data_IF_572229637855
#
_entry.id   IF_572229637855
#
_cell.length_a   1.000
_cell.length_b   1.000
_cell.length_c   1.000
_cell.angle_alpha   90.00
_cell.angle_beta   90.00
_cell.angle_gamma   90.00
#
_symmetry.space_group_name_H-M   'P 1'
#
loop_
_entity.id
_entity.type
_entity.pdbx_description
1 polymer ?
#
# COMPACT_ATOMS: atom_id res chain seq x y z
N UNK A 1 10.24 -6.92 -19.98
CA UNK A 1 11.54 -7.96 -21.01
C UNK A 1 10.93 -7.84 -22.70
N UNK A 2 11.65 -7.20 -23.14
CA UNK A 2 11.00 -6.66 -25.17
C UNK A 2 11.42 -7.85 -25.47
N UNK A 3 10.45 -8.64 -25.80
CA UNK A 3 10.41 -9.85 -27.51
C UNK A 3 11.28 -9.65 -28.16
N UNK A 4 12.44 -10.16 -28.01
CA UNK A 4 13.38 -10.25 -29.22
C UNK A 4 13.46 -10.47 -30.86
N UNK A 5 12.14 -11.16 -30.56
CA UNK A 5 12.00 -11.56 -32.18
C UNK A 5 11.03 -11.20 -33.00
N UNK A 6 10.48 -9.89 -32.37
CA UNK A 6 9.59 -9.50 -33.17
C UNK A 6 9.65 -7.85 -32.77
N UNK A 7 9.87 -7.08 -33.78
CA UNK A 7 10.43 -5.60 -33.12
C UNK A 7 8.85 -4.61 -32.58
N UNK A 8 7.66 -5.46 -33.41
CA UNK A 8 6.02 -4.39 -33.18
C UNK A 8 6.20 -4.76 -31.82
N UNK A 9 6.45 -6.17 -30.73
CA UNK A 9 6.37 -6.31 -29.56
C UNK A 9 6.65 -5.55 -28.55
N UNK A 10 8.14 -5.23 -29.16
CA UNK A 10 9.30 -4.66 -28.04
C UNK A 10 8.84 -3.11 -27.53
N UNK A 11 7.42 -2.60 -28.09
CA UNK A 11 6.76 -1.26 -27.88
C UNK A 11 5.64 -1.73 -26.90
N UNK A 12 5.56 -1.96 -25.95
CA UNK A 12 4.73 -2.55 -24.82
C UNK A 12 4.17 -1.33 -23.64
N UNK A 13 3.44 -1.06 -23.18
CA UNK A 13 3.21 -0.26 -22.03
C UNK A 13 3.71 -1.36 -21.09
N UNK A 14 4.73 -0.41 -20.11
CA UNK A 14 5.95 -1.19 -18.89
C UNK A 14 5.10 -1.24 -17.85
N UNK A 15 3.48 -1.15 -17.90
CA UNK A 15 2.73 -1.30 -16.56
C UNK A 15 2.27 -2.83 -17.17
N UNK A 16 1.90 -3.35 -18.77
CA UNK A 16 1.83 -4.32 -18.93
C UNK A 16 2.74 -5.78 -18.47
N UNK A 17 4.10 -5.15 -17.75
CA UNK A 17 4.80 -6.04 -17.66
C UNK A 17 5.41 -6.21 -16.12
N UNK A 18 5.09 -5.28 -15.27
CA UNK A 18 4.99 -5.30 -13.97
C UNK A 18 3.23 -5.92 -13.58
N UNK A 19 2.59 -5.90 -14.30
CA UNK A 19 1.17 -6.94 -13.86
C UNK A 19 1.14 -8.26 -14.40
N UNK A 20 2.25 -8.46 -15.23
CA UNK A 20 2.26 -9.87 -15.91
C UNK A 20 3.30 -10.64 -14.44
N UNK A 21 4.09 -9.75 -14.11
CA UNK A 21 4.79 -10.20 -12.45
C UNK A 21 3.62 -10.44 -11.24
N UNK A 22 3.21 -9.43 -11.27
CA UNK A 22 1.97 -9.39 -10.04
C UNK A 22 0.88 -10.31 -10.36
N UNK A 23 0.62 -10.74 -11.42
CA UNK A 23 -0.27 -12.16 -11.74
C UNK A 23 -0.34 -12.79 -11.28
N UNK A 24 1.32 -13.48 -12.02
CA UNK A 24 2.22 -14.63 -11.64
C UNK A 24 2.05 -14.87 -10.53
N UNK A 25 2.58 -13.89 -9.21
CA UNK A 25 2.83 -14.35 -8.01
C UNK A 25 1.12 -14.13 -7.26
N UNK A 26 0.08 -13.93 -8.11
CA UNK A 26 -1.25 -14.16 -7.55
C UNK A 26 -1.67 -15.74 -7.95
N UNK A 27 -1.47 -15.79 -9.30
CA UNK A 27 -1.61 -17.37 -9.46
C UNK A 27 -1.07 -18.37 -8.84
N UNK A 28 0.14 -17.93 -8.30
CA UNK A 28 0.99 -19.23 -7.34
C UNK A 28 0.69 -18.63 -5.71
N UNK A 29 -0.46 -18.08 -5.24
CA UNK A 29 -1.21 -18.29 -4.26
C UNK A 29 -0.12 -16.93 -3.16
N UNK A 30 0.93 -16.27 -3.99
CA UNK A 30 1.97 -15.54 -3.31
C UNK A 30 1.37 -14.14 -3.04
N UNK A 31 0.32 -14.10 -2.69
CA UNK A 31 -0.30 -12.67 -2.53
C UNK A 31 0.20 -11.72 -1.90
N UNK A 32 0.59 -11.73 -0.59
CA UNK A 32 1.29 -10.49 -0.06
C UNK A 32 2.79 -10.10 -0.82
N UNK A 33 3.31 -11.22 -1.36
CA UNK A 33 4.96 -10.52 -2.52
C UNK A 33 4.32 -10.16 -3.63
N UNK A 34 3.00 -10.48 -4.12
CA UNK A 34 2.63 -9.99 -5.04
C UNK A 34 2.27 -7.79 -5.13
N UNK A 35 1.60 -7.68 -4.07
CA UNK A 35 1.26 -6.54 -3.20
C UNK A 35 2.88 -6.02 -2.48
N UNK A 36 3.64 -6.83 -2.43
CA UNK A 36 4.97 -5.61 -2.02
C UNK A 36 5.80 -5.49 -3.33
N UNK A 37 5.74 -6.09 -4.59
CA UNK A 37 6.42 -6.22 -5.71
C UNK A 37 5.50 -4.89 -6.27
N UNK A 38 4.46 -4.92 -6.56
CA UNK A 38 3.32 -3.95 -6.87
C UNK A 38 3.92 -2.47 -5.89
N UNK A 39 4.03 -2.49 -4.77
CA UNK A 39 3.92 -1.03 -4.18
C UNK A 39 5.29 -0.47 -4.04
N UNK A 40 6.52 -1.57 -4.17
CA UNK A 40 7.87 -0.99 -4.29
C UNK A 40 8.00 -0.81 -5.86
N UNK A 41 7.70 -1.38 -7.09
CA UNK A 41 7.12 -1.07 -8.46
C UNK A 41 7.30 0.92 -8.21
N UNK A 42 6.01 0.81 -7.55
CA UNK A 42 5.17 2.29 -7.98
C UNK A 42 5.95 3.25 -6.78
N UNK A 43 6.67 2.89 -5.74
CA UNK A 43 7.73 3.46 -4.90
C UNK A 43 9.08 3.92 -5.62
N UNK A 44 9.54 3.04 -6.85
CA UNK A 44 10.40 3.56 -7.57
C UNK A 44 9.90 4.62 -8.67
N UNK A 45 9.07 4.33 -9.33
CA UNK A 45 8.84 5.02 -10.75
C UNK A 45 7.65 6.30 -10.30
N UNK A 46 7.26 6.42 -8.98
CA UNK A 46 6.15 6.98 -8.94
C UNK A 46 4.65 6.84 -9.76
N UNK A 47 4.32 6.04 -10.80
CA UNK A 47 3.91 5.91 -11.67
C UNK A 47 2.09 5.49 -11.24
N UNK A 48 2.10 5.96 -9.78
CA UNK A 48 0.42 5.80 -9.34
C UNK A 48 -0.99 6.01 -10.41
N UNK A 49 -0.46 6.85 -11.26
CA UNK A 49 -1.93 7.15 -12.23
C UNK A 49 -2.15 5.63 -13.17
N UNK A 50 -0.39 5.10 -13.74
CA UNK A 50 -0.85 3.93 -14.72
C UNK A 50 -1.34 2.33 -13.52
N UNK A 51 -2.08 2.44 -12.40
CA UNK A 51 -2.65 2.09 -11.56
C UNK A 51 -3.77 1.68 -12.05
N UNK A 52 -4.71 2.66 -12.95
CA UNK A 52 -5.75 2.23 -12.69
C UNK A 52 -5.81 1.21 -14.35
N UNK A 53 -4.74 1.13 -14.79
CA UNK A 53 -4.81 -0.50 -16.12
C UNK A 53 -4.22 -1.57 -15.65
N UNK A 54 -3.63 -1.61 -14.30
CA UNK A 54 -3.21 -2.94 -13.36
C UNK A 54 -3.50 -3.73 -13.87
N UNK A 55 -5.57 -4.22 -13.34
CA UNK A 55 -6.21 -5.06 -13.48
C UNK A 55 -6.47 -5.32 -14.54
N UNK A 56 -6.70 -4.36 -15.29
CA UNK A 56 -6.67 -4.82 -16.67
C UNK A 56 -5.60 -5.70 -17.40
N UNK A 57 -4.68 -5.46 -17.49
CA UNK A 57 -3.40 -5.85 -17.61
C UNK A 57 -3.42 -7.32 -17.19
N UNK A 58 -3.00 -7.44 -15.97
CA UNK A 58 -3.13 -8.63 -15.17
C UNK A 58 -4.47 -9.93 -15.39
N UNK A 59 -5.66 -9.16 -15.58
CA UNK A 59 -6.45 -10.22 -16.53
C UNK A 59 -6.05 -10.42 -17.66
N UNK A 60 -5.54 -9.61 -18.18
CA UNK A 60 -5.39 -10.05 -19.87
C UNK A 60 -3.79 -10.85 -19.87
N UNK A 61 -2.96 -11.04 -19.10
CA UNK A 61 -2.14 -11.52 -18.81
C UNK A 61 -1.95 -12.88 -18.54
N UNK A 62 -3.16 -13.39 -17.70
CA UNK A 62 -3.85 -14.16 -16.89
C UNK A 62 -4.84 -15.32 -17.99
N UNK A 63 -5.44 -14.48 -18.74
CA UNK A 63 -6.11 -15.05 -20.26
C UNK A 63 -5.01 -15.72 -21.15
N UNK A 64 -4.20 -14.50 -21.42
CA UNK A 64 -2.91 -15.12 -22.24
C UNK A 64 -2.37 -16.53 -21.78
N UNK A 65 -1.95 -16.70 -20.59
CA UNK A 65 -1.08 -17.95 -19.92
C UNK A 65 -2.58 -18.94 -20.20
N UNK A 66 -3.41 -19.00 -19.91
CA UNK A 66 -4.26 -19.92 -20.00
C UNK A 66 -4.80 -20.55 -21.42
N UNK A 67 -4.31 -19.40 -22.87
CA UNK A 67 -4.67 -19.93 -24.07
C UNK A 67 -3.01 -20.22 -24.42
N UNK A 68 -2.30 -19.86 -23.93
CA UNK A 68 -0.72 -20.73 -24.44
C UNK A 68 -0.88 -22.47 -23.37
N UNK A 69 -1.69 -22.68 -22.47
CA UNK A 69 -1.72 -23.70 -21.75
C UNK A 69 -2.49 -24.76 -22.74
N UNK A 70 -3.39 -24.26 -23.16
CA UNK A 70 -4.47 -24.73 -24.01
C UNK A 70 -4.04 -25.46 -25.35
N UNK A 71 -3.33 -24.41 -26.41
CA UNK A 71 -2.46 -25.00 -27.18
C UNK A 71 -1.31 -26.01 -26.87
N UNK A 72 -0.62 -25.88 -25.94
CA UNK A 72 0.12 -26.66 -25.02
C UNK A 72 -1.05 -28.36 -25.17
N UNK A 73 -1.77 -28.38 -24.44
CA UNK A 73 -2.45 -29.92 -24.55
C UNK A 73 -3.08 -29.78 -25.58
N UNK A 74 -3.49 -29.07 -26.92
CA UNK A 74 -4.06 -29.11 -27.91
C UNK A 74 -2.81 -30.34 -28.67
N UNK A 75 -1.47 -29.84 -28.46
CA UNK A 75 -0.46 -30.47 -29.30
C UNK A 75 -0.26 -31.24 -28.66
N UNK A 76 -0.37 -31.73 -27.33
CA UNK A 76 -0.12 -33.14 -26.74
C UNK A 76 -1.06 -34.36 -26.96
N UNK A 77 -2.84 -33.71 -27.65
CA UNK A 77 -3.64 -34.63 -27.76
C UNK A 77 -4.42 -34.94 -26.39
N UNK A 78 -3.78 -34.09 -25.06
CA UNK A 78 -4.46 -34.16 -24.11
C UNK A 78 -5.50 -33.82 -23.84
N UNK A 79 -6.72 -34.22 -23.19
CA UNK A 79 -8.04 -33.33 -22.90
C UNK A 79 -7.83 -31.57 -22.50
N UNK A 80 -8.54 -31.13 -22.85
CA UNK A 80 -8.43 -29.43 -22.56
C UNK A 80 -10.11 -29.61 -21.60
N UNK A 81 -10.86 -30.20 -21.47
CA UNK A 81 -11.97 -29.75 -20.60
C UNK A 81 -11.57 -30.08 -19.14
N UNK A 82 -11.27 -30.53 -18.88
CA UNK A 82 -10.45 -30.32 -16.78
C UNK A 82 -9.79 -29.92 -16.36
N UNK A 83 -8.61 -29.22 -17.63
CA UNK A 83 -7.10 -28.66 -17.15
C UNK A 83 -7.24 -27.78 -15.56
N UNK A 84 -6.93 -27.82 -14.72
CA UNK A 84 -6.91 -27.08 -13.33
C UNK A 84 -6.13 -26.05 -13.49
N UNK A 85 -5.00 -25.95 -14.23
CA UNK A 85 -4.43 -24.90 -14.71
C UNK A 85 -4.84 -23.48 -15.20
N UNK A 86 -5.96 -24.04 -16.60
CA UNK A 86 -6.31 -23.00 -17.56
C UNK A 86 -7.54 -22.49 -16.63
N UNK A 87 -8.48 -23.53 -16.07
CA UNK A 87 -9.68 -22.62 -14.46
C UNK A 87 -8.85 -21.82 -13.95
N UNK A 88 -7.49 -21.99 -13.17
CA UNK A 88 -7.22 -21.28 -12.31
C UNK A 88 -6.49 -19.95 -12.76
N UNK A 89 -6.30 -19.90 -13.92
CA UNK A 89 -5.80 -18.99 -14.71
C UNK A 89 -6.87 -17.81 -15.04
N UNK A 90 -8.48 -18.48 -15.92
CA UNK A 90 -9.78 -17.89 -16.02
C UNK A 90 -9.85 -17.54 -14.92
N UNK A 91 -10.45 -18.33 -13.86
CA UNK A 91 -10.69 -17.58 -12.17
C UNK A 91 -9.78 -16.44 -12.21
N UNK A 92 -8.49 -16.37 -12.11
CA UNK A 92 -7.97 -15.17 -11.64
C UNK A 92 -8.58 -14.12 -12.65
N UNK A 93 -8.28 -14.19 -13.77
CA UNK A 93 -8.30 -13.34 -15.10
C UNK A 93 -10.03 -12.36 -14.41
N UNK A 94 -10.88 -13.21 -14.27
CA UNK A 94 -12.39 -12.70 -13.11
C UNK A 94 -12.27 -12.32 -12.17
N UNK A 95 -11.43 -12.60 -11.44
CA UNK A 95 -11.51 -12.17 -9.95
C UNK A 95 -10.73 -11.08 -9.76
N UNK A 96 -9.52 -10.89 -11.09
CA UNK A 96 -8.72 -9.35 -11.12
C UNK A 96 -9.79 -7.99 -12.03
N UNK A 97 -11.50 -8.75 -13.00
CA UNK A 97 -12.07 -7.49 -13.39
C UNK A 97 -12.93 -7.28 -12.24
N UNK A 98 -13.41 -7.88 -11.24
CA UNK A 98 -14.77 -7.50 -10.45
C UNK A 98 -13.70 -6.39 -9.55
N UNK A 99 -15.14 -5.24 -9.43
CA UNK A 99 -14.75 -3.79 -8.49
C UNK A 99 -14.99 -4.67 -7.40
N UNK A 100 -13.90 -4.49 -6.62
CA UNK A 100 -13.70 -4.56 -5.07
C UNK A 100 -13.75 -2.76 -4.70
N UNK A 101 -14.83 -3.09 -3.14
CA UNK A 101 -14.99 -1.57 -2.59
C UNK A 101 -13.52 -1.42 -1.94
N UNK A 102 -13.07 -0.15 -2.54
CA UNK A 102 -11.55 0.13 -1.96
C UNK A 102 -12.02 0.53 -0.69
N UNK A 103 -10.69 0.94 0.19
CA UNK A 103 -10.76 1.54 1.54
C UNK A 103 -9.74 2.50 1.79
N UNK A 104 -9.79 3.42 2.40
CA UNK A 104 -8.77 4.64 2.85
C UNK A 104 -8.31 4.34 4.49
N UNK A 105 -6.90 4.18 4.28
CA UNK A 105 -5.92 3.65 6.04
C UNK A 105 -5.27 4.70 5.93
N UNK A 106 -5.38 5.34 7.38
CA UNK A 106 -3.97 6.38 7.62
C UNK A 106 -3.18 5.57 9.08
N UNK A 107 -1.91 5.63 8.47
CA UNK A 107 -1.26 5.53 10.15
C UNK A 107 -1.09 6.78 10.59
N UNK A 108 -1.06 6.50 12.27
CA UNK A 108 -0.55 7.75 12.91
C UNK A 108 0.08 7.41 13.82
N UNK A 109 1.20 8.40 14.49
CA UNK A 109 2.12 7.71 15.50
C UNK A 109 2.83 8.89 15.20
N UNK A 110 3.81 8.92 16.83
CA UNK A 110 5.18 9.25 16.40
C UNK A 110 6.62 8.84 15.75
N UNK A 111 7.61 9.76 15.43
CA UNK A 111 9.09 8.88 14.86
C UNK A 111 9.02 7.64 16.19
N UNK A 112 9.58 6.84 15.33
CA UNK A 112 10.12 5.73 15.95
C UNK A 112 9.00 4.65 16.14
N UNK A 113 7.50 4.85 16.19
CA UNK A 113 6.36 3.93 16.72
C UNK A 113 6.50 2.86 16.07
N UNK A 114 6.82 2.83 14.80
CA UNK A 114 6.80 1.67 13.59
C UNK A 114 6.20 1.95 12.73
N UNK A 115 5.24 3.09 12.22
CA UNK A 115 4.44 3.28 10.89
C UNK A 115 4.50 2.54 9.84
N UNK A 116 5.87 2.81 9.36
CA UNK A 116 6.06 2.21 7.99
C UNK A 116 6.56 0.48 8.09
N UNK A 117 6.74 -0.15 9.39
CA UNK A 117 6.80 -1.13 9.50
C UNK A 117 5.28 -1.80 9.28
N UNK A 118 4.57 -1.31 10.06
CA UNK A 118 2.24 -1.37 10.18
C UNK A 118 2.84 -1.24 8.88
N UNK A 119 2.89 -0.41 7.95
CA UNK A 119 2.55 0.01 6.45
C UNK A 119 2.68 -0.68 5.69
N UNK A 120 4.09 -1.64 5.84
CA UNK A 120 4.17 -2.79 4.78
C UNK A 120 3.88 -3.99 5.17
N UNK A 121 3.04 -4.26 6.54
CA UNK A 121 2.44 -5.51 6.69
C UNK A 121 0.87 -5.24 6.32
N UNK A 122 0.39 -3.88 6.29
CA UNK A 122 -1.05 -3.38 5.95
C UNK A 122 -0.83 -4.24 4.44
N UNK A 123 -0.15 -3.84 3.53
CA UNK A 123 0.47 -3.85 2.47
C UNK A 123 -0.25 -5.07 1.68
N UNK A 124 0.09 -6.35 2.52
CA UNK A 124 -0.33 -7.38 2.69
C UNK A 124 -1.31 -7.94 2.78
N UNK A 125 -1.84 -7.42 4.11
CA UNK A 125 -2.78 -8.24 5.02
C UNK A 125 -4.12 -7.25 4.46
N UNK A 126 -4.32 -6.14 3.45
CA UNK A 126 -5.19 -5.75 2.73
C UNK A 126 -5.25 -5.41 1.63
N UNK A 127 -4.50 -5.56 0.87
CA UNK A 127 -4.50 -6.21 -0.66
C UNK A 127 -4.04 -4.54 -1.35
N UNK A 128 -3.07 -3.50 -0.41
CA UNK A 128 -3.44 -2.12 -1.02
C UNK A 128 -2.45 -1.63 -1.33
N UNK A 129 -2.33 -0.50 -1.73
CA UNK A 129 -1.37 0.64 -2.15
C UNK A 129 -1.10 1.64 -0.94
N UNK A 130 0.68 1.45 -0.65
CA UNK A 130 0.86 2.46 -0.20
C UNK A 130 1.38 3.51 -0.33
N UNK A 131 1.09 4.71 0.14
CA UNK A 131 1.44 6.36 -0.25
C UNK A 131 2.57 6.62 1.21
N UNK A 132 3.39 7.13 0.71
CA UNK A 132 4.70 6.98 1.94
C UNK A 132 5.17 8.90 2.02
N UNK A 133 4.93 9.42 2.63
CA UNK A 133 4.83 10.86 2.93
C UNK A 133 6.75 11.14 2.52
N UNK A 134 7.63 10.35 3.51
CA UNK A 134 9.20 10.95 3.28
C UNK A 134 9.45 10.06 1.63
N UNK A 135 9.14 9.27 0.97
CA UNK A 135 9.48 9.23 -0.39
C UNK A 135 8.65 10.21 -1.29
N UNK A 136 7.44 10.52 -1.02
CA UNK A 136 6.66 11.67 -1.52
C UNK A 136 7.60 13.14 -1.46
N UNK A 137 7.71 13.23 -0.53
CA UNK A 137 8.84 14.30 -0.17
C UNK A 137 9.79 14.67 -0.46
N UNK A 138 10.81 13.34 -1.05
CA UNK A 138 11.46 13.59 -2.05
C UNK A 138 11.72 13.96 -3.17
N UNK A 139 10.51 13.28 -3.78
CA UNK A 139 10.25 13.79 -5.17
C UNK A 139 9.96 14.98 -5.80
N UNK A 140 9.31 16.16 -4.68
CA UNK A 140 9.45 17.20 -4.46
C UNK A 140 11.05 18.07 -4.59
N UNK A 141 11.03 18.85 -5.81
CA UNK A 141 12.67 19.83 -5.79
C UNK A 141 11.97 20.52 -4.74
N UNK A 142 12.00 20.59 -3.44
CA UNK A 142 12.15 21.42 -2.08
C UNK A 142 13.75 21.74 -1.88
N UNK A 143 14.11 22.74 -1.80
CA UNK A 143 15.54 23.83 -0.91
C UNK A 143 15.29 23.15 -0.10
N UNK A 144 16.37 22.67 0.43
CA UNK A 144 16.50 22.08 2.07
C UNK A 144 16.50 23.29 3.21
N UNK A 145 16.49 24.16 3.07
CA UNK A 145 15.72 24.70 4.12
C UNK A 145 14.21 25.05 4.11
N UNK A 146 13.76 25.37 2.97
CA UNK A 146 11.91 24.94 3.30
C UNK A 146 10.86 23.70 3.57
N UNK A 147 12.02 22.96 3.41
CA UNK A 147 11.47 21.13 3.52
C UNK A 147 10.53 20.99 4.60
N UNK A 148 10.68 21.93 5.74
CA UNK A 148 10.23 21.36 6.83
C UNK A 148 9.64 22.88 7.51
N UNK A 149 8.89 23.81 6.86
CA UNK A 149 8.19 24.74 7.29
C UNK A 149 6.51 23.70 7.33
N UNK A 150 5.85 24.60 7.78
CA UNK A 150 4.43 24.26 7.95
C UNK A 150 3.44 24.26 6.83
N UNK A 151 3.92 25.24 5.85
CA UNK A 151 3.88 25.19 4.06
C UNK A 151 3.98 24.10 3.30
N UNK A 152 4.56 23.33 3.54
CA UNK A 152 5.82 22.48 2.98
C UNK A 152 4.66 21.05 3.43
N UNK A 153 4.94 21.32 4.44
CA UNK A 153 4.42 19.68 4.98
C UNK A 153 2.93 20.05 4.86
N UNK A 154 2.10 21.07 4.85
CA UNK A 154 0.60 20.93 4.11
C UNK A 154 0.67 20.38 2.35
N UNK A 155 1.76 20.89 1.82
CA UNK A 155 1.51 20.85 0.20
C UNK A 155 1.88 19.26 0.60
N UNK A 156 3.27 18.37 0.58
CA UNK A 156 3.13 16.42 1.15
C UNK A 156 1.86 16.62 1.02
N UNK A 157 0.87 16.90 2.16
CA UNK A 157 -0.52 15.88 2.88
C UNK A 157 -1.60 16.26 1.71
N UNK A 158 -1.47 17.43 1.02
CA UNK A 158 -2.35 17.91 -0.29
C UNK A 158 -2.12 16.77 -1.39
N UNK A 159 -0.91 16.65 -2.02
CA UNK A 159 -0.03 15.64 -3.09
C UNK A 159 -0.57 14.61 -2.51
N UNK A 160 -0.45 13.59 -1.10
CA UNK A 160 -0.27 12.38 -0.75
C UNK A 160 -2.42 12.20 -0.66
N UNK A 161 -3.09 13.07 -0.72
CA UNK A 161 -4.57 13.50 -1.23
C UNK A 161 -4.92 13.21 -2.25
N UNK A 162 -4.05 14.06 -3.43
CA UNK A 162 -4.49 13.78 -4.60
C UNK A 162 -4.14 12.11 -4.92
N UNK A 163 -2.89 12.15 -4.61
CA UNK A 163 -2.73 10.70 -5.68
C UNK A 163 -3.32 9.57 -4.55
N UNK A 164 -3.49 9.81 -3.53
CA UNK A 164 -4.67 8.47 -2.59
C UNK A 164 -6.05 8.61 -3.53
N UNK A 165 -7.12 9.86 -3.73
CA UNK A 165 -7.95 10.30 -4.70
C UNK A 165 -7.76 9.25 -5.90
N UNK A 166 -6.99 9.65 -6.47
CA UNK A 166 -6.61 8.74 -7.90
C UNK A 166 -6.52 7.05 -7.92
N UNK A 167 -6.22 6.79 -6.43
CA UNK A 167 -6.07 5.19 -6.69
C UNK A 167 -6.72 4.65 -6.20
N UNK A 168 -8.17 5.17 -5.29
CA UNK A 168 -9.45 5.26 -4.91
C UNK A 168 -10.11 4.94 -6.15
N UNK A 169 -10.09 5.79 -6.70
CA UNK A 169 -10.68 5.82 -8.13
C UNK A 169 -10.67 4.96 -9.05
N UNK A 170 -9.43 4.32 -9.36
CA UNK A 170 -8.90 2.87 -9.51
C UNK A 170 -9.75 1.94 -8.76
N UNK A 171 -10.09 2.00 -7.88
CA UNK A 171 -10.79 0.59 -7.12
C UNK A 171 -9.23 -0.09 -5.88
N UNK A 172 -8.50 0.63 -5.88
CA UNK A 172 -7.66 0.15 -4.78
C UNK A 172 -7.61 0.61 -3.30
N UNK A 173 -7.37 -0.43 -2.51
CA UNK A 173 -6.96 0.31 -1.19
C UNK A 173 -6.07 0.87 -1.20
N UNK A 174 -5.91 2.08 -0.24
CA UNK A 174 -4.77 3.17 -0.15
C UNK A 174 -4.47 2.72 1.39
N UNK A 175 -3.37 3.01 1.84
CA UNK A 175 -2.26 3.39 3.14
C UNK A 175 -1.67 4.28 2.84
N UNK A 176 -2.02 5.41 3.88
CA UNK A 176 -1.15 6.76 4.15
C UNK A 176 -0.30 6.20 5.25
N UNK A 177 1.30 6.59 4.53
CA UNK A 177 2.09 5.71 5.65
C UNK A 177 2.75 7.54 5.58
N UNK A 178 2.27 7.91 7.07
CA UNK A 178 2.65 9.44 7.40
C UNK A 178 2.60 10.13 9.23
N UNK A 179 2.72 10.55 9.64
CA UNK A 179 2.55 10.93 11.06
C UNK A 179 1.36 11.20 11.66
N UNK A 180 0.59 12.03 10.49
CA UNK A 180 -1.00 12.19 11.05
C UNK A 180 -1.23 12.76 11.85
N UNK A 181 -0.51 13.22 12.89
CA UNK A 181 -0.71 14.07 14.26
C UNK A 181 -1.62 15.10 14.82
N UNK A 182 -1.90 15.80 13.83
CA UNK A 182 -2.85 16.88 14.00
C UNK A 182 -4.21 16.15 13.24
N UNK A 183 -5.53 16.73 14.04
CA UNK A 183 -6.77 16.23 13.64
C UNK A 183 -6.91 16.76 12.06
N UNK A 184 -7.06 18.09 11.83
CA UNK A 184 -6.73 18.64 10.60
C UNK A 184 -6.56 17.94 9.51
N UNK A 185 -5.15 17.22 9.48
CA UNK A 185 -4.39 16.44 8.72
C UNK A 185 -5.58 15.18 8.40
N UNK A 186 -6.04 14.66 9.17
CA UNK A 186 -7.00 13.45 9.30
C UNK A 186 -8.31 14.02 8.48
N UNK A 187 -9.09 14.62 9.22
CA UNK A 187 -9.78 15.12 8.84
C UNK A 187 -10.38 15.45 7.44
N UNK A 188 -9.03 16.09 6.74
CA UNK A 188 -8.86 16.08 5.20
C UNK A 188 -9.19 15.02 4.50
N UNK A 189 -8.23 13.15 5.06
CA UNK A 189 -8.47 12.11 4.58
C UNK A 189 -9.90 11.63 4.65
N UNK A 190 -10.42 11.79 5.74
CA UNK A 190 -11.95 11.46 6.28
C UNK A 190 -12.99 11.99 5.43
N UNK A 191 -12.88 13.72 4.99
CA UNK A 191 -13.95 14.16 4.45
C UNK A 191 -13.21 13.59 2.62
N UNK A 192 -12.08 13.10 2.18
CA UNK A 192 -11.79 11.88 0.84
C UNK A 192 -12.78 11.01 1.31
N UNK A 193 -12.66 10.23 2.38
CA UNK A 193 -13.29 8.72 2.14
C UNK A 193 -15.07 9.14 2.56
N UNK A 194 -15.53 9.94 2.90
CA UNK A 194 -16.89 10.37 2.65
C UNK A 194 -17.53 10.79 1.03
N UNK A 195 -16.80 11.63 1.12
CA UNK A 195 -16.51 11.74 -0.43
C UNK A 195 -17.29 11.09 -1.58
N UNK A 196 -15.94 9.76 -1.10
CA UNK A 196 -16.03 8.90 -2.28
C UNK A 196 -16.78 7.59 -1.99
N UNK A 197 -17.38 7.89 -0.53
CA UNK A 197 -18.41 6.50 0.15
C UNK A 197 -18.03 5.17 0.58
N UNK A 198 -16.67 5.60 1.06
CA UNK A 198 -15.79 4.32 1.01
C UNK A 198 -15.06 4.08 2.63
N UNK A 199 -14.80 2.68 2.94
CA UNK A 199 -14.31 2.77 4.23
C UNK A 199 -13.20 3.59 4.88
N UNK A 200 -13.03 3.91 5.88
CA UNK A 200 -11.98 5.06 6.62
C UNK A 200 -11.52 4.00 8.08
N UNK A 201 -10.40 4.14 8.13
CA UNK A 201 -9.67 3.64 9.74
C UNK A 201 -8.10 4.66 9.85
N UNK A 202 -8.30 4.79 10.66
CA UNK A 202 -6.86 5.03 11.64
C UNK A 202 -6.06 3.91 12.61
N UNK A 203 -5.09 4.05 11.75
CA UNK A 203 -3.91 2.43 12.50
C UNK A 203 -3.27 3.64 13.25
N UNK A 204 -3.53 3.14 14.82
CA UNK A 204 -2.66 4.50 15.85
C UNK A 204 -1.53 3.73 16.15
N UNK A 205 -0.35 3.94 15.73
CA UNK A 205 0.40 2.48 16.39
C UNK A 205 1.22 3.43 17.09
N UNK A 206 2.07 2.82 18.37
CA UNK A 206 2.39 3.06 19.61
C UNK A 206 2.68 2.99 19.96
N UNK A 207 4.62 3.23 20.96
CA UNK A 207 5.34 2.47 21.82
C UNK A 207 5.43 3.56 22.66
N UNK A 208 6.37 2.97 23.69
CA UNK A 208 6.97 3.63 24.85
C UNK A 208 7.65 4.58 24.69
N UNK A 209 7.66 5.98 25.21
CA UNK A 209 8.81 6.92 25.20
C UNK A 209 10.48 5.79 25.27
N UNK A 210 10.66 5.31 25.73
CA UNK A 210 12.04 5.01 26.00
C UNK A 210 11.87 4.14 24.46
N UNK A 211 10.93 3.29 24.32
CA UNK A 211 11.22 2.66 23.14
C UNK A 211 11.66 3.65 21.67
N UNK A 212 10.64 4.76 21.72
CA UNK A 212 10.69 5.40 20.82
C UNK A 212 11.69 6.49 21.05
N UNK A 213 12.62 6.63 21.74
CA UNK A 213 14.12 7.52 21.65
C UNK A 213 15.33 6.60 21.57
N UNK A 214 15.23 5.42 21.52
CA UNK A 214 15.72 4.18 21.76
C UNK A 214 16.15 3.82 20.03
N UNK A 215 14.96 3.69 19.51
CA UNK A 215 14.80 3.41 17.50
C UNK A 215 15.07 5.11 17.08
N UNK A 216 14.63 5.45 17.54
CA UNK A 216 15.09 7.04 16.75
C UNK A 216 16.39 7.10 16.62
N UNK A 217 16.93 7.37 18.19
CA UNK A 217 18.41 7.58 18.16
C UNK A 217 19.23 6.19 17.52
N UNK A 218 19.30 4.98 17.52
CA UNK A 218 19.84 4.31 16.83
C UNK A 218 19.65 4.13 15.37
N UNK A 219 18.41 4.73 14.47
CA UNK A 219 18.56 5.06 13.56
C UNK A 219 19.13 6.15 12.65
N UNK A 220 19.38 7.03 13.64
CA UNK A 220 19.99 8.24 13.00
C UNK A 220 21.51 8.08 12.77
N UNK A 221 21.90 7.11 13.85
CA UNK A 221 23.23 6.42 14.16
C UNK A 221 23.57 5.61 12.54
N UNK A 222 22.76 4.83 12.45
CA UNK A 222 22.68 3.95 11.36
C UNK A 222 22.76 4.71 9.84
N UNK A 223 22.05 6.20 9.83
CA UNK A 223 22.01 7.04 8.42
C UNK A 223 21.04 6.14 7.41
N UNK A 224 20.59 5.33 7.63
CA UNK A 224 20.13 3.98 6.53
C UNK A 224 18.57 4.39 6.68
N UNK A 225 17.80 5.21 7.19
CA UNK A 225 16.37 5.46 7.12
C UNK A 225 16.31 6.64 6.15
N UNK A 226 15.09 6.54 5.20
CA UNK A 226 14.35 7.53 4.41
C UNK A 226 14.15 8.67 5.52
N UNK A 227 13.89 8.32 6.57
CA UNK A 227 12.96 9.51 7.70
C UNK A 227 14.03 9.99 8.41
N UNK A 228 14.20 11.75 8.27
CA UNK A 228 15.21 12.67 9.00
C UNK A 228 15.34 12.61 10.89
N UNK A 229 13.88 12.26 10.82
CA UNK A 229 13.73 12.38 12.28
C UNK A 229 14.32 12.43 13.84
N UNK A 230 15.01 13.51 14.19
CA UNK A 230 15.92 12.94 14.90
C UNK A 230 14.98 12.87 16.56
N UNK A 231 15.73 12.56 17.91
CA UNK A 231 15.29 12.75 19.16
C UNK A 231 14.81 14.16 19.42
N UNK A 232 15.32 14.95 19.05
CA UNK A 232 15.12 16.67 19.70
C UNK A 232 13.56 16.67 18.84
N UNK A 233 13.52 16.41 17.28
CA UNK A 233 11.90 16.42 16.73
C UNK A 233 11.10 15.19 17.14
N UNK A 234 11.27 14.07 17.65
CA UNK A 234 10.74 13.56 18.64
C UNK A 234 10.07 13.95 20.14
N UNK A 235 10.74 14.73 21.21
CA UNK A 235 10.28 15.65 21.77
C UNK A 235 9.39 16.78 21.08
N UNK A 236 9.70 17.64 20.26
CA UNK A 236 8.65 18.50 20.06
C UNK A 236 7.45 17.91 19.11
N UNK A 237 7.50 17.05 18.48
CA UNK A 237 6.46 16.05 17.77
C UNK A 237 5.24 15.42 19.30
N UNK A 238 5.83 15.51 20.18
CA UNK A 238 5.03 14.57 21.25
C UNK A 238 4.37 15.68 21.37
N UNK A 239 5.18 16.81 22.03
CA UNK A 239 3.78 18.05 22.63
C UNK A 239 2.81 18.54 21.87
N UNK A 240 2.89 18.25 20.65
CA UNK A 240 2.43 18.51 19.46
C UNK A 240 1.40 17.51 18.84
N UNK A 241 1.46 16.56 19.56
CA UNK A 241 0.42 14.95 18.72
C UNK A 241 -0.74 15.42 19.79
N UNK A 242 -2.06 15.23 18.76
CA UNK A 242 -3.40 15.43 18.85
C UNK A 242 -4.20 13.61 18.95
N UNK A 243 -4.75 13.45 19.93
CA UNK A 243 -4.81 11.87 20.40
C UNK A 243 -5.99 11.87 19.63
N UNK A 244 -6.77 10.65 18.85
CA UNK A 244 -7.84 10.28 18.51
C UNK A 244 -8.98 11.21 19.10
N UNK A 245 -10.09 11.99 18.35
CA UNK A 245 -11.02 12.80 18.95
C UNK A 245 -11.82 11.83 18.99
N UNK A 246 -12.95 11.74 19.83
CA UNK A 246 -14.37 11.17 20.18
C UNK A 246 -15.04 10.79 19.14
N UNK A 247 -15.11 11.34 17.95
CA UNK A 247 -16.01 10.82 16.27
C UNK A 247 -14.62 10.24 15.25
N UNK A 248 -13.26 10.10 15.82
CA UNK A 248 -12.57 9.36 15.24
C UNK A 248 -12.03 8.06 15.74
N UNK A 249 -12.96 8.17 17.13
CA UNK A 249 -12.42 6.45 17.60
C UNK A 249 -13.11 5.19 17.50
N UNK A 250 -14.20 5.40 16.92
CA UNK A 250 -15.08 4.74 16.14
C UNK A 250 -14.44 3.88 14.93
N UNK A 251 -13.19 4.57 14.12
CA UNK A 251 -12.55 4.34 13.10
C UNK A 251 -10.86 4.28 13.28
N UNK A 252 -10.83 4.32 14.98
CA UNK A 252 -9.24 4.35 15.39
C UNK A 252 -8.96 2.57 15.62
N UNK A 253 -7.78 2.24 14.96
CA UNK A 253 -7.18 1.18 15.70
C UNK A 253 -6.30 1.10 16.56
N UNK A 254 -6.05 0.48 17.83
CA UNK A 254 -4.61 0.87 18.48
C UNK A 254 -4.03 -0.48 18.60
N UNK A 255 -2.53 0.20 17.58
CA UNK A 255 -1.36 -1.08 17.38
C UNK A 255 0.05 -0.57 18.38
N UNK A 256 0.11 -1.75 19.74
CA UNK A 256 1.45 -1.26 20.67
C UNK A 256 2.52 -2.03 19.50
N UNK A 257 3.43 -1.53 19.72
CA UNK A 257 4.48 -2.22 19.26
C UNK A 257 5.75 -1.72 20.20
N UNK A 258 5.92 -2.50 20.77
CA UNK A 258 6.63 -3.17 22.14
C UNK A 258 7.25 -4.31 21.89
N UNK A 259 8.61 -4.36 21.81
CA UNK A 259 9.47 -5.72 21.17
C UNK A 259 9.31 -6.15 20.43
N UNK A 260 9.80 -7.59 19.73
CA UNK A 260 9.54 -8.14 18.17
C UNK A 260 8.71 -8.21 18.16
N UNK A 261 7.30 -8.67 18.79
CA UNK A 261 5.82 -9.34 18.51
C UNK A 261 5.62 -7.80 18.57
N UNK A 262 5.34 -6.90 18.38
CA UNK A 262 4.45 -5.69 18.74
C UNK A 262 3.16 -5.46 17.21
N UNK A 263 3.59 -5.90 16.21
CA UNK A 263 2.89 -5.56 15.23
C UNK A 263 2.78 -7.33 14.48
N UNK A 264 2.58 -8.03 15.37
CA UNK A 264 2.38 -9.71 15.06
C UNK A 264 0.90 -9.78 13.68
N UNK A 265 1.00 -10.52 12.83
CA UNK A 265 0.31 -10.24 11.90
C UNK A 265 -0.91 -11.11 12.27
N UNK A 266 -0.72 -11.92 13.56
CA UNK A 266 -2.00 -12.64 14.39
C UNK A 266 -2.76 -11.80 15.49
N UNK A 267 -2.41 -10.40 15.26
CA UNK A 267 -2.89 -9.84 16.70
C UNK A 267 -4.09 -9.67 15.79
N UNK A 268 -5.04 -9.34 16.99
CA UNK A 268 -6.90 -9.10 16.89
C UNK A 268 -6.82 -7.93 16.43
N UNK A 269 -6.15 -7.23 16.93
CA UNK A 269 -6.33 -5.59 16.04
C UNK A 269 -6.42 -6.14 14.40
N UNK A 270 -5.48 -6.81 13.79
CA UNK A 270 -5.68 -6.92 12.08
C UNK A 270 -7.16 -7.05 12.01
N UNK A 271 -7.78 -7.88 13.09
CA UNK A 271 -8.98 -8.76 12.60
C UNK A 271 -9.86 -7.30 12.30
N UNK A 272 -9.95 -6.18 13.40
CA UNK A 272 -10.70 -5.38 13.62
C UNK A 272 -10.37 -4.03 12.93
N UNK A 273 -9.21 -3.92 11.74
CA UNK A 273 -8.93 -3.38 10.68
C UNK A 273 -9.50 -3.68 9.56
N UNK A 274 -9.47 -5.28 9.37
CA UNK A 274 -10.15 -5.47 8.07
C UNK A 274 -11.79 -5.41 7.84
N UNK A 275 -12.32 -5.64 9.34
CA UNK A 275 -13.43 -5.26 9.30
C UNK A 275 -13.72 -3.79 9.19
N UNK A 276 -13.63 -2.92 9.84
CA UNK A 276 -13.56 -1.84 9.44
C UNK A 276 -13.28 -1.05 7.75
N UNK A 277 -12.66 -1.83 7.24
CA UNK A 277 -12.41 -1.35 5.73
C UNK A 277 -12.69 -2.10 4.61
N UNK A 278 -13.63 -3.33 5.21
CA UNK A 278 -14.30 -4.16 4.53
C UNK A 278 -13.56 -5.09 3.58
N UNK A 279 -12.50 -5.62 4.46
CA UNK A 279 -11.50 -6.18 3.82
C UNK A 279 -11.87 -7.85 4.15
N UNK A 280 -12.27 -8.95 3.64
CA UNK A 280 -11.72 -9.97 4.23
C UNK A 280 -10.61 -10.74 4.20
N UNK A 281 -10.30 -11.51 4.83
CA UNK A 281 -9.34 -12.65 4.78
C UNK A 281 -8.83 -12.88 3.47
N UNK A 282 -7.44 -12.71 3.31
CA UNK A 282 -7.45 -14.26 2.04
C UNK A 282 -7.87 -15.40 2.39
N UNK A 283 -9.12 -16.09 1.45
CA UNK A 283 -9.22 -17.60 1.63
C UNK A 283 -7.86 -18.17 0.81
N UNK A 284 -7.25 -18.72 1.86
CA UNK A 284 -6.09 -20.36 2.13
C UNK A 284 -6.33 -20.77 0.06
#
# INVERSE_FOLDING_TARGET
DGIDFSPEYRWMDVRNDAAFAFMDLLHYGKNALAWRFLNRYLEKTGDYEGVALLRFYAAYRATVRANVRLICLSQAGASMASDGVVRRYLRLARDLLVRRRPALVLTMGLPGAGKSVFARMAVGELHGICLRSDIERKRFAMDDASRYSENSRLQVYEHLLAKADVLLMAGMTVIVDAAFLRHSLRDMFAKLAKKRSIPFAIAWVVASLDTLYRRVTERQRLGSDVSEAGPEVLTLLKDRMEAPLPDEKAVTVRFVNEGPSGLDAAAPQWQTLRQLTGQRPARL
#
